data_IF_689851112104
#
_entry.id   IF_689851112104
#
_cell.length_a   1.000
_cell.length_b   1.000
_cell.length_c   1.000
_cell.angle_alpha   90.00
_cell.angle_beta   90.00
_cell.angle_gamma   90.00
#
_symmetry.space_group_name_H-M   'P 1'
#
loop_
_entity.id
_entity.type
_entity.pdbx_description
1 polymer ?
#
# COMPACT_ATOMS: atom_id res chain seq x y z
N UNK A 1 15.71 -15.61 0.07
CA UNK A 1 14.33 -15.22 0.74
C UNK A 1 14.58 -13.66 1.77
N UNK A 2 15.47 -13.77 2.46
CA UNK A 2 15.51 -12.73 3.25
C UNK A 2 15.87 -11.17 2.69
N UNK A 3 16.81 -11.15 1.48
CA UNK A 3 17.34 -9.89 1.12
C UNK A 3 16.60 -9.15 0.08
N UNK A 4 15.23 -10.06 -0.29
CA UNK A 4 14.32 -9.11 -1.00
C UNK A 4 13.58 -8.85 -0.24
N UNK A 5 12.98 -8.87 1.20
CA UNK A 5 12.52 -8.46 2.17
C UNK A 5 12.64 -7.02 2.47
N UNK A 6 14.13 -7.49 3.02
CA UNK A 6 14.92 -6.22 3.68
C UNK A 6 14.98 -5.05 2.73
N UNK A 7 15.34 -5.12 1.26
CA UNK A 7 14.78 -4.16 0.02
C UNK A 7 13.61 -3.63 -0.08
N UNK A 8 12.67 -4.42 -0.04
CA UNK A 8 11.32 -3.58 0.05
C UNK A 8 10.85 -2.87 1.09
N UNK A 9 11.47 -2.68 2.41
CA UNK A 9 11.19 -1.95 3.60
C UNK A 9 11.76 -0.75 3.16
N UNK A 10 13.26 -1.20 3.27
CA UNK A 10 14.39 0.06 2.70
C UNK A 10 13.83 0.77 1.20
N UNK A 11 12.81 0.33 0.64
CA UNK A 11 12.16 0.77 -0.81
C UNK A 11 11.15 2.03 -0.15
N UNK A 12 10.09 1.47 0.73
CA UNK A 12 8.84 2.12 1.36
C UNK A 12 9.40 2.78 2.78
N UNK A 13 10.55 2.82 2.92
CA UNK A 13 11.07 4.27 4.00
C UNK A 13 11.39 5.51 3.40
N UNK A 14 11.99 5.18 2.31
CA UNK A 14 12.15 6.55 1.12
C UNK A 14 11.02 7.43 0.97
N UNK A 15 9.91 6.92 0.47
CA UNK A 15 9.23 7.82 0.19
C UNK A 15 8.09 8.07 1.18
N UNK A 16 8.06 7.33 2.29
CA UNK A 16 7.46 7.47 4.05
C UNK A 16 8.13 8.93 4.82
N UNK A 17 9.79 8.70 4.48
CA UNK A 17 10.54 10.44 4.86
C UNK A 17 10.09 11.07 4.46
N UNK A 18 9.97 11.24 3.22
CA UNK A 18 9.25 12.38 1.80
C UNK A 18 8.53 12.88 2.21
N UNK A 19 7.05 12.23 2.94
CA UNK A 19 5.74 12.59 2.84
C UNK A 19 6.11 13.71 4.67
N UNK A 20 6.89 12.35 5.33
CA UNK A 20 6.92 13.55 6.75
C UNK A 20 7.70 14.41 6.90
N UNK A 21 8.78 15.04 5.78
CA UNK A 21 9.35 15.99 5.21
C UNK A 21 8.22 17.38 4.69
N UNK A 22 7.57 16.61 3.96
CA UNK A 22 6.56 17.25 3.12
C UNK A 22 5.59 17.77 4.44
N UNK A 23 5.04 17.35 5.34
CA UNK A 23 4.44 17.44 6.25
C UNK A 23 4.83 18.87 6.82
N UNK A 24 6.89 18.51 7.42
CA UNK A 24 6.98 19.66 8.15
C UNK A 24 7.12 20.79 7.67
N UNK A 25 7.28 21.06 6.29
CA UNK A 25 7.26 22.04 5.29
C UNK A 25 5.62 22.92 5.88
N UNK A 26 4.80 22.17 5.59
CA UNK A 26 3.02 22.50 5.90
C UNK A 26 3.39 23.50 7.03
N UNK A 27 4.03 22.40 8.22
CA UNK A 27 3.98 23.30 9.38
C UNK A 27 4.63 24.56 9.39
N UNK A 28 5.81 24.21 8.60
CA UNK A 28 6.86 25.41 8.83
C UNK A 28 6.16 26.83 8.43
N UNK A 29 5.33 26.77 6.87
CA UNK A 29 4.43 27.80 6.41
C UNK A 29 3.42 27.99 7.30
N UNK A 30 2.80 27.34 8.43
CA UNK A 30 1.96 27.68 9.06
C UNK A 30 2.16 28.60 10.08
N UNK A 31 3.51 28.51 10.75
CA UNK A 31 4.25 29.30 11.80
C UNK A 31 4.87 30.30 11.28
N UNK A 32 5.43 30.35 10.22
CA UNK A 32 5.69 31.56 9.76
C UNK A 32 4.54 32.45 9.13
N UNK A 33 3.48 32.12 8.80
CA UNK A 33 2.44 33.11 8.24
C UNK A 33 1.96 33.44 9.82
N UNK A 34 1.92 33.06 11.06
CA UNK A 34 1.84 33.01 12.63
C UNK A 34 2.80 34.18 13.13
N UNK A 35 4.01 34.41 12.34
CA UNK A 35 5.05 35.02 13.22
C UNK A 35 5.00 35.79 11.84
N UNK A 36 4.14 36.73 11.29
CA UNK A 36 4.04 38.10 11.06
C UNK A 36 5.14 37.58 9.12
N UNK A 37 5.64 36.38 9.36
CA UNK A 37 6.11 36.30 7.67
C UNK A 37 5.39 35.60 6.80
N UNK A 38 5.54 36.67 5.63
CA UNK A 38 4.25 36.25 4.65
C UNK A 38 3.91 34.61 4.07
N UNK A 39 3.26 34.30 3.36
CA UNK A 39 2.69 32.99 3.47
C UNK A 39 3.07 32.70 1.95
N UNK A 40 4.16 31.42 2.62
CA UNK A 40 4.73 31.07 1.04
C UNK A 40 4.18 29.76 0.66
N UNK A 41 2.96 30.40 -0.24
CA UNK A 41 2.52 29.20 -1.15
C UNK A 41 3.51 28.64 -2.02
N UNK A 42 4.91 28.49 -2.00
CA UNK A 42 5.54 27.48 -2.41
C UNK A 42 6.08 26.46 -1.94
N UNK A 43 6.03 26.67 -0.89
CA UNK A 43 6.81 25.71 -0.30
C UNK A 43 5.42 24.67 0.43
N UNK A 44 4.41 25.63 0.69
CA UNK A 44 2.93 24.72 0.66
C UNK A 44 2.49 23.68 -0.39
N UNK A 45 2.31 24.01 -1.50
CA UNK A 45 2.07 23.60 -2.43
C UNK A 45 3.18 22.48 -2.83
N UNK A 46 4.96 22.36 -2.75
CA UNK A 46 6.07 21.73 -2.84
C UNK A 46 5.27 20.59 -1.44
N UNK A 47 5.01 20.93 -0.06
CA UNK A 47 5.03 20.43 0.81
C UNK A 47 3.64 19.03 0.61
N UNK A 48 2.53 19.73 0.11
CA UNK A 48 1.45 19.19 -0.22
C UNK A 48 1.53 18.19 -1.27
N UNK A 49 2.62 18.51 -2.27
CA UNK A 49 3.07 17.59 -3.48
C UNK A 49 3.80 16.55 -2.65
N UNK A 50 5.04 16.87 -2.05
CA UNK A 50 5.91 15.76 -1.52
C UNK A 50 4.32 14.99 -0.29
N UNK A 51 3.58 15.09 0.49
CA UNK A 51 2.98 14.55 1.15
C UNK A 51 2.21 13.64 0.11
N UNK A 52 1.42 14.41 -0.67
CA UNK A 52 0.59 13.15 -1.82
C UNK A 52 1.41 12.49 -2.43
N UNK A 53 2.65 12.65 -3.08
CA UNK A 53 3.35 12.02 -3.44
C UNK A 53 3.71 10.30 -2.66
N UNK A 54 4.29 10.90 -0.88
CA UNK A 54 4.29 9.89 -0.73
C UNK A 54 3.80 8.83 0.03
N UNK A 55 2.90 9.41 0.49
CA UNK A 55 1.33 9.05 0.56
C UNK A 55 0.33 7.79 -1.00
N UNK A 56 0.50 8.54 -1.89
CA UNK A 56 0.90 7.47 -3.08
C UNK A 56 1.42 6.66 -3.55
N UNK A 57 2.50 6.63 -3.00
CA UNK A 57 3.66 5.69 -3.31
C UNK A 57 3.25 4.43 -2.25
N UNK A 58 3.27 4.98 -1.11
CA UNK A 58 3.02 4.05 0.05
C UNK A 58 1.54 3.24 -0.28
N UNK A 59 0.37 4.00 -0.70
CA UNK A 59 -0.57 3.36 -1.11
C UNK A 59 -0.62 2.33 -1.95
N UNK A 60 0.09 2.85 -3.72
CA UNK A 60 -0.11 1.94 -4.53
C UNK A 60 0.66 0.79 -4.30
N UNK A 61 1.77 1.00 -3.81
CA UNK A 61 2.41 -0.21 -3.27
C UNK A 61 2.11 -1.03 -2.60
N UNK A 62 1.20 -0.49 -1.43
CA UNK A 62 0.59 -1.58 -0.14
C UNK A 62 -0.32 -2.24 -1.37
N UNK A 63 -1.04 -1.53 -2.13
CA UNK A 63 -2.25 -2.26 -2.76
C UNK A 63 -1.65 -3.36 -3.70
N UNK A 64 -0.97 -2.64 -4.44
CA UNK A 64 -0.15 -4.11 -5.47
C UNK A 64 0.35 -4.90 -4.35
N UNK A 65 0.73 -4.82 -3.30
CA UNK A 65 1.45 -5.81 -2.64
C UNK A 65 0.55 -6.88 -1.86
N UNK A 66 -0.66 -6.25 -1.69
CA UNK A 66 -1.64 -6.78 -1.05
C UNK A 66 -2.81 -8.02 -2.11
N UNK A 67 -2.45 -7.20 -3.25
CA UNK A 67 -3.10 -8.04 -4.14
C UNK A 67 -2.49 -9.59 -4.56
N UNK A 68 -1.36 -9.51 -4.46
CA UNK A 68 -0.55 -10.53 -4.57
C UNK A 68 -0.18 -12.20 -3.41
N UNK A 69 -0.72 -11.48 -2.24
CA UNK A 69 -0.93 -12.17 -1.10
C UNK A 69 -2.10 -12.93 -0.77
N UNK A 70 -2.47 -12.99 -1.73
CA UNK A 70 -4.38 -13.99 -1.54
C UNK A 70 -4.86 -13.78 -0.56
N UNK A 71 -4.68 -12.78 0.74
CA UNK A 71 -5.52 -12.62 1.79
C UNK A 71 -6.87 -11.51 1.63
N UNK A 72 -7.70 -11.61 0.37
CA UNK A 72 -8.70 -11.44 0.15
C UNK A 72 -9.42 -12.24 0.72
N UNK A 73 -10.61 -12.19 2.12
CA UNK A 73 -11.53 -12.83 2.30
C UNK A 73 -12.02 -14.55 1.98
N UNK A 74 -11.85 -15.56 2.70
CA UNK A 74 -12.18 -16.75 2.35
C UNK A 74 -13.40 -16.55 1.44
N UNK A 75 -14.27 -15.72 1.20
CA UNK A 75 -15.51 -15.48 0.30
C UNK A 75 -15.03 -15.14 -0.68
N UNK A 76 -13.96 -14.50 -1.04
CA UNK A 76 -13.53 -14.44 -2.86
C UNK A 76 -12.92 -15.36 -3.63
N UNK A 77 -12.53 -16.45 -2.79
CA UNK A 77 -12.18 -17.57 -3.69
C UNK A 77 -12.65 -17.85 -4.69
N UNK A 78 -12.87 -18.12 -5.84
CA UNK A 78 -13.42 -18.65 -6.87
C UNK A 78 -14.14 -19.76 -5.83
N UNK A 79 -15.77 -20.02 -5.81
CA UNK A 79 -16.02 -21.59 -5.32
C UNK A 79 -15.59 -22.54 -6.09
N UNK A 80 -14.59 -23.45 -5.64
CA UNK A 80 -14.13 -24.69 -6.03
C UNK A 80 -15.31 -25.29 -6.31
N UNK A 81 -15.10 -25.64 -7.58
CA UNK A 81 -16.18 -26.67 -9.02
C UNK A 81 -16.80 -27.61 -7.98
N UNK A 82 -18.17 -27.55 -7.15
CA UNK A 82 -18.34 -28.94 -6.96
C UNK A 82 -17.99 -30.13 -7.66
N UNK A 83 -17.67 -31.23 -7.02
CA UNK A 83 -16.70 -32.26 -7.45
C UNK A 83 -18.07 -32.51 -8.16
N UNK A 84 -18.32 -33.25 -9.91
CA UNK A 84 -18.79 -33.98 -10.35
C UNK A 84 -19.29 -35.07 -10.39
N UNK A 85 -20.70 -35.11 -10.36
CA UNK A 85 -21.04 -36.79 -10.19
C UNK A 85 -20.51 -38.23 -10.94
N UNK A 86 -19.83 -37.40 -11.63
CA UNK A 86 -18.21 -38.32 -12.40
C UNK A 86 -17.52 -38.69 -11.83
N UNK A 87 -16.73 -37.77 -11.06
CA UNK A 87 -15.69 -37.67 -10.10
C UNK A 87 -15.98 -38.23 -8.73
N UNK A 88 -17.03 -37.98 -8.08
CA UNK A 88 -17.65 -38.82 -6.99
C UNK A 88 -17.39 -40.49 -7.26
N UNK A 89 -18.01 -40.81 -8.62
CA UNK A 89 -18.20 -41.83 -8.89
C UNK A 89 -16.68 -42.72 -9.02
N UNK A 90 -15.79 -42.03 -9.40
CA UNK A 90 -14.25 -42.53 -9.61
C UNK A 90 -14.24 -42.84 -8.44
N UNK A 91 -13.81 -41.89 -7.57
CA UNK A 91 -13.73 -41.71 -6.07
C UNK A 91 -14.30 -43.19 -5.49
N UNK A 92 -15.72 -43.55 -5.35
CA UNK A 92 -16.14 -44.05 -4.65
C UNK A 92 -15.68 -45.85 -4.89
N UNK A 93 -15.47 -46.12 -6.46
CA UNK A 93 -14.76 -47.24 -6.85
C UNK A 93 -13.49 -47.69 -6.42
N UNK A 94 -12.67 -46.91 -6.23
CA UNK A 94 -11.28 -46.90 -5.83
C UNK A 94 -10.92 -46.98 -4.45
N UNK A 95 -12.20 -46.85 -3.25
CA UNK A 95 -12.44 -46.99 -1.97
C UNK A 95 -12.88 -48.66 -1.58
N UNK A 96 -13.49 -49.39 -3.17
CA UNK A 96 -13.90 -50.80 -2.84
C UNK A 96 -12.73 -51.56 -3.12
#
# INVERSE_FOLDING_TARGET
MIYQRMFAIVLICIPGAAGVYGWTLMKDVIFNYLAGHGFSWLAFIGGLILFLAGLAFIGGFLFYRDLKNDDIQPMLRPRRKPLTSTDKQAQKNSKM
#
